data_IF_174600171390
#
_entry.id   IF_174600171390
#
_cell.length_a   1.000
_cell.length_b   1.000
_cell.length_c   1.000
_cell.angle_alpha   90.00
_cell.angle_beta   90.00
_cell.angle_gamma   90.00
#
_symmetry.space_group_name_H-M   'P 1'
#
loop_
_entity.id
_entity.type
_entity.pdbx_description
1 polymer ?
#
# COMPACT_ATOMS: atom_id res chain seq x y z
N UNK A 1 23.97 97.83 17.96
CA UNK A 1 24.45 96.55 16.76
C UNK A 1 25.74 95.92 17.25
N UNK A 2 25.58 94.54 18.11
CA UNK A 2 26.44 93.21 18.65
C UNK A 2 26.27 92.24 17.52
N UNK A 3 27.23 92.12 16.80
CA UNK A 3 27.49 90.98 16.30
C UNK A 3 27.85 89.58 17.20
N UNK A 4 26.95 88.42 16.73
CA UNK A 4 26.83 87.46 17.38
C UNK A 4 28.12 86.41 16.10
N UNK A 5 28.81 85.95 16.43
CA UNK A 5 29.74 84.79 16.32
C UNK A 5 28.86 84.08 16.20
N UNK A 6 29.28 82.30 14.87
CA UNK A 6 28.61 81.16 15.53
C UNK A 6 29.88 80.76 16.06
N UNK A 7 29.23 79.57 16.93
CA UNK A 7 30.41 78.46 17.28
C UNK A 7 30.43 76.54 16.42
N UNK A 8 31.81 76.56 16.37
CA UNK A 8 31.58 75.33 15.25
C UNK A 8 31.05 74.17 16.29
N UNK A 9 30.32 73.26 15.65
CA UNK A 9 29.72 71.62 15.92
C UNK A 9 30.88 70.92 15.53
N UNK A 10 31.47 70.61 16.70
CA UNK A 10 32.27 69.38 16.36
C UNK A 10 31.57 67.76 16.34
N UNK A 11 31.35 67.17 14.87
CA UNK A 11 30.87 65.98 14.57
C UNK A 11 31.48 65.18 15.25
N UNK A 12 31.07 64.05 16.00
CA UNK A 12 31.91 63.42 16.53
C UNK A 12 31.43 61.69 15.72
N UNK A 13 32.60 61.45 14.74
CA UNK A 13 31.89 60.05 13.85
C UNK A 13 32.39 59.32 15.08
N UNK A 14 31.61 57.93 15.09
CA UNK A 14 31.98 57.05 15.74
C UNK A 14 32.19 56.13 14.73
N UNK A 15 33.46 55.17 14.83
CA UNK A 15 33.22 54.15 13.68
C UNK A 15 33.16 53.07 14.18
N UNK A 16 31.87 52.46 13.54
CA UNK A 16 31.64 51.02 14.04
C UNK A 16 32.57 50.47 13.01
N UNK A 17 33.55 49.56 13.80
CA UNK A 17 34.22 48.24 13.51
C UNK A 17 33.48 47.15 13.56
N UNK A 18 32.73 46.64 12.40
CA UNK A 18 31.88 45.49 12.10
C UNK A 18 32.74 44.44 12.21
N UNK A 19 33.23 43.79 13.29
CA UNK A 19 33.71 42.58 13.64
C UNK A 19 33.01 41.27 12.69
N UNK A 20 33.65 41.25 11.82
CA UNK A 20 33.42 39.85 10.61
C UNK A 20 33.61 38.99 11.33
N UNK A 21 32.34 37.94 11.80
CA UNK A 21 32.34 36.75 11.90
C UNK A 21 33.01 36.12 10.85
N UNK A 22 33.52 34.67 10.99
CA UNK A 22 34.22 34.15 10.48
C UNK A 22 32.83 33.51 10.06
N UNK A 23 32.97 33.02 8.40
CA UNK A 23 31.96 32.61 7.88
C UNK A 23 32.72 31.25 7.86
N UNK A 24 31.18 30.31 8.27
CA UNK A 24 31.45 29.18 8.49
C UNK A 24 32.13 28.33 7.39
N UNK A 25 33.09 27.66 7.19
CA UNK A 25 33.53 26.94 6.10
C UNK A 25 32.68 26.26 5.77
N UNK A 26 32.06 26.32 4.47
CA UNK A 26 31.41 25.58 3.55
C UNK A 26 31.36 24.22 3.51
N UNK A 27 31.08 23.20 3.95
CA UNK A 27 31.11 21.53 4.23
C UNK A 27 31.75 21.12 2.76
N UNK A 28 32.94 20.37 2.77
CA UNK A 28 33.66 20.35 1.83
C UNK A 28 32.83 18.90 0.60
N UNK A 29 33.07 18.93 -0.31
CA UNK A 29 31.93 18.40 -1.26
C UNK A 29 31.95 17.09 -0.63
N UNK A 30 32.40 16.07 -0.23
CA UNK A 30 32.08 14.80 0.55
C UNK A 30 31.49 14.85 1.81
N UNK A 31 31.45 15.69 2.75
CA UNK A 31 30.99 16.27 4.11
C UNK A 31 29.32 15.72 3.76
N UNK A 32 29.08 16.33 2.43
CA UNK A 32 27.13 16.19 2.70
C UNK A 32 26.55 14.52 2.08
N UNK A 33 27.92 14.27 2.23
CA UNK A 33 27.37 11.84 2.06
C UNK A 33 28.01 11.43 3.09
N UNK A 34 28.55 12.29 3.95
CA UNK A 34 28.87 11.68 5.13
C UNK A 34 27.44 12.38 6.80
N UNK A 35 27.86 10.44 7.64
CA UNK A 35 26.62 10.23 8.46
C UNK A 35 27.12 11.55 9.54
N UNK A 36 26.74 12.74 9.82
CA UNK A 36 26.77 13.63 11.22
C UNK A 36 27.13 12.74 12.35
N UNK A 37 28.45 13.01 12.72
CA UNK A 37 29.10 12.37 13.98
C UNK A 37 28.66 12.56 15.59
N UNK A 38 27.90 13.45 15.34
CA UNK A 38 26.61 13.38 16.61
C UNK A 38 25.38 13.64 15.95
N UNK A 39 23.73 13.59 17.32
CA UNK A 39 22.89 13.63 16.98
C UNK A 39 22.21 14.62 17.17
N UNK A 40 23.25 15.84 17.42
CA UNK A 40 22.46 17.49 17.67
C UNK A 40 22.05 18.08 16.06
N UNK A 41 20.85 18.28 16.27
CA UNK A 41 19.74 19.33 15.18
C UNK A 41 19.88 18.27 14.09
N UNK A 42 19.74 16.82 14.34
CA UNK A 42 19.10 16.11 13.55
C UNK A 42 17.56 15.80 13.86
N UNK A 43 17.03 15.21 12.63
CA UNK A 43 15.39 15.04 12.83
C UNK A 43 15.75 13.69 12.94
N UNK A 44 14.12 13.61 13.98
CA UNK A 44 13.62 12.21 14.39
C UNK A 44 14.54 11.97 15.73
N UNK A 45 14.10 10.49 15.94
CA UNK A 45 14.76 10.35 16.86
C UNK A 45 15.38 8.59 17.35
N UNK A 46 15.80 7.95 17.98
CA UNK A 46 16.37 6.66 17.78
C UNK A 46 17.61 6.54 17.11
N UNK A 47 18.19 5.47 16.97
CA UNK A 47 19.35 4.60 16.49
C UNK A 47 19.94 5.47 15.00
N UNK A 48 21.12 6.15 15.01
CA UNK A 48 21.77 6.14 14.16
C UNK A 48 23.05 5.28 13.67
N UNK A 49 23.40 4.45 12.72
CA UNK A 49 24.12 3.34 12.32
C UNK A 49 25.08 4.46 12.25
N UNK A 50 26.39 3.85 13.02
CA UNK A 50 27.80 4.64 12.84
C UNK A 50 29.08 3.32 12.65
N UNK A 51 28.97 2.56 12.65
CA UNK A 51 29.72 1.24 12.35
C UNK A 51 30.71 1.49 11.02
N UNK A 52 31.97 1.25 10.91
CA UNK A 52 32.64 1.75 9.81
C UNK A 52 31.85 1.37 8.65
N UNK A 53 31.57 -0.14 8.56
CA UNK A 53 31.45 -1.29 7.49
C UNK A 53 29.90 0.10 6.84
N UNK A 54 29.11 0.43 7.60
CA UNK A 54 27.84 1.08 7.60
C UNK A 54 27.57 2.46 6.98
N UNK A 55 29.39 3.16 7.61
CA UNK A 55 29.48 4.19 7.04
C UNK A 55 29.73 4.60 5.73
N UNK A 56 30.72 3.21 5.17
CA UNK A 56 31.33 3.05 3.93
C UNK A 56 30.14 2.83 3.03
N UNK A 57 29.09 1.95 3.11
CA UNK A 57 28.13 1.54 2.16
C UNK A 57 26.89 2.84 2.23
N UNK A 58 27.07 3.72 3.06
CA UNK A 58 26.17 4.66 3.20
C UNK A 58 27.23 6.08 2.25
N UNK A 59 27.82 6.04 2.10
CA UNK A 59 29.03 7.22 1.29
C UNK A 59 29.01 6.40 0.17
N UNK A 60 29.13 5.05 -0.08
CA UNK A 60 29.17 4.91 -1.86
C UNK A 60 27.68 4.86 -2.31
N UNK A 61 26.52 4.44 -1.58
CA UNK A 61 25.31 4.54 -2.66
C UNK A 61 25.27 5.68 -2.88
N UNK A 62 25.36 6.86 -1.58
CA UNK A 62 24.67 8.06 -1.82
C UNK A 62 25.30 8.55 -2.78
N UNK A 63 26.97 8.56 -2.71
CA UNK A 63 27.99 9.21 -4.31
C UNK A 63 27.37 8.79 -5.66
N UNK A 64 27.03 7.38 -5.72
CA UNK A 64 26.27 6.71 -6.70
C UNK A 64 25.18 7.54 -7.37
N UNK A 65 24.27 7.56 -6.68
CA UNK A 65 22.89 8.34 -6.67
C UNK A 65 23.47 10.14 -7.18
N UNK A 66 23.89 10.56 -6.43
CA UNK A 66 23.72 11.87 -6.93
C UNK A 66 24.68 11.88 -8.28
N UNK A 67 25.30 11.32 -9.12
CA UNK A 67 25.91 10.81 -9.95
C UNK A 67 24.59 10.57 -10.91
N UNK A 68 23.86 9.93 -10.34
CA UNK A 68 22.44 9.33 -11.27
C UNK A 68 21.23 10.07 -11.20
N UNK A 69 21.55 11.20 -10.03
CA UNK A 69 19.76 12.13 -10.19
C UNK A 69 19.17 12.69 -11.17
N UNK A 70 20.01 12.94 -12.48
CA UNK A 70 19.74 13.26 -13.72
C UNK A 70 18.92 12.12 -14.82
N UNK A 71 19.65 11.13 -14.48
CA UNK A 71 18.38 10.06 -14.68
C UNK A 71 17.60 9.04 -13.95
N UNK A 72 17.51 9.79 -13.02
CA UNK A 72 16.50 9.29 -11.87
C UNK A 72 15.51 10.26 -11.67
N UNK A 73 15.40 11.07 -12.17
CA UNK A 73 13.97 12.43 -12.29
C UNK A 73 13.02 11.70 -12.50
N UNK A 74 11.96 11.88 -11.75
CA UNK A 74 10.49 11.55 -11.91
C UNK A 74 10.41 9.91 -12.04
N UNK A 75 11.42 9.15 -11.42
CA UNK A 75 11.46 7.70 -10.73
C UNK A 75 10.12 7.65 -10.03
N UNK A 76 9.12 6.06 -9.92
CA UNK A 76 9.32 5.60 -8.72
C UNK A 76 10.22 5.07 -7.80
N UNK A 77 10.14 5.71 -6.45
CA UNK A 77 11.39 5.31 -5.60
C UNK A 77 11.16 4.33 -5.06
N UNK A 78 12.34 3.31 -4.66
CA UNK A 78 11.56 2.30 -3.72
C UNK A 78 12.90 2.78 -2.83
N UNK A 79 12.46 3.40 -1.67
CA UNK A 79 12.75 3.66 -0.44
C UNK A 79 12.85 2.72 0.49
N UNK A 80 13.84 2.64 1.13
CA UNK A 80 14.24 1.27 2.20
C UNK A 80 16.10 0.99 2.52
N UNK A 81 15.68 0.08 3.74
CA UNK A 81 17.08 -0.64 4.40
C UNK A 81 17.74 -2.00 2.77
N UNK A 82 18.14 -2.33 3.57
CA UNK A 82 18.98 -4.05 3.11
C UNK A 82 18.05 -4.73 2.03
N UNK A 83 16.85 -4.67 2.62
CA UNK A 83 16.11 -5.02 1.84
C UNK A 83 15.43 -4.74 0.38
N UNK A 84 15.32 -3.76 0.19
CA UNK A 84 14.81 -2.87 -1.06
C UNK A 84 16.43 -2.87 -1.72
N UNK A 85 18.10 -2.71 -1.10
CA UNK A 85 18.71 -2.26 -1.92
C UNK A 85 19.35 -3.95 -2.19
N UNK A 86 18.80 -4.84 -1.49
CA UNK A 86 19.57 -6.55 -2.19
C UNK A 86 17.97 -6.62 -3.41
N UNK A 87 17.61 -5.97 -3.83
CA UNK A 87 16.67 -6.30 -4.86
C UNK A 87 17.63 -5.82 -6.32
N UNK A 88 18.36 -5.16 -5.82
CA UNK A 88 19.16 -4.40 -7.09
C UNK A 88 18.61 -3.13 -7.88
N UNK A 89 19.50 -3.11 -8.61
CA UNK A 89 19.16 -1.84 -9.90
C UNK A 89 17.71 -2.04 -10.52
N UNK A 90 17.36 -1.17 -10.68
CA UNK A 90 15.99 -1.10 -11.52
C UNK A 90 14.90 -2.66 -11.06
N UNK A 91 14.92 -2.80 -10.06
CA UNK A 91 14.25 -3.87 -9.11
C UNK A 91 14.61 -4.80 -9.50
N UNK A 92 15.42 -5.66 -10.20
CA UNK A 92 15.64 -6.76 -10.76
C UNK A 92 15.25 -7.11 -11.62
N UNK A 93 14.80 -5.81 -12.83
CA UNK A 93 14.04 -5.76 -13.81
C UNK A 93 12.48 -6.67 -13.41
N UNK A 94 11.61 -6.14 -12.32
CA UNK A 94 10.48 -6.83 -11.83
C UNK A 94 9.37 -5.97 -12.39
N UNK A 95 9.80 -5.01 -12.92
CA UNK A 95 8.73 -3.73 -13.54
C UNK A 95 9.07 -3.26 -14.74
N UNK A 96 9.09 -3.96 -15.94
CA UNK A 96 9.36 -3.55 -17.05
C UNK A 96 8.57 -2.52 -17.84
N UNK A 97 9.53 -1.69 -18.59
CA UNK A 97 8.76 -0.35 -18.66
C UNK A 97 8.52 0.92 -17.93
N UNK A 98 8.40 0.63 -16.57
CA UNK A 98 8.64 1.35 -15.22
C UNK A 98 9.72 1.91 -15.14
N UNK A 99 9.84 3.60 -14.87
CA UNK A 99 11.03 3.89 -14.34
C UNK A 99 11.28 4.07 -12.88
N UNK A 100 11.84 3.01 -12.39
CA UNK A 100 12.27 2.81 -10.71
C UNK A 100 13.67 3.42 -10.38
N UNK A 101 14.00 3.60 -9.46
CA UNK A 101 14.74 4.38 -8.30
C UNK A 101 14.98 3.31 -7.14
N UNK A 102 16.18 2.80 -7.19
CA UNK A 102 16.35 1.93 -5.53
C UNK A 102 17.16 2.85 -4.88
N UNK A 103 16.82 3.10 -3.95
CA UNK A 103 17.08 3.99 -2.71
C UNK A 103 17.22 3.19 -1.48
N UNK A 104 17.48 2.20 -1.21
CA UNK A 104 17.77 1.23 -0.44
C UNK A 104 19.14 1.47 0.18
N UNK A 105 19.37 1.46 1.38
CA UNK A 105 20.77 1.20 1.90
C UNK A 105 20.98 -0.14 3.06
N UNK A 106 21.72 -1.08 2.96
CA UNK A 106 22.18 -1.95 4.06
C UNK A 106 22.52 -1.42 5.46
N UNK A 107 21.25 -1.82 5.97
CA UNK A 107 21.70 -1.43 7.54
C UNK A 107 20.52 0.04 8.19
N UNK A 108 20.06 0.37 6.79
CA UNK A 108 19.43 1.77 7.51
C UNK A 108 18.57 1.43 8.20
N UNK A 109 17.92 2.65 9.16
CA UNK A 109 17.00 2.80 9.91
C UNK A 109 16.46 4.24 9.67
N UNK A 110 14.89 3.97 10.33
CA UNK A 110 14.11 5.32 9.58
C UNK A 110 14.55 6.98 10.17
N UNK A 111 15.57 6.54 10.84
CA UNK A 111 16.40 7.71 11.15
C UNK A 111 17.52 8.39 10.31
N UNK A 112 17.87 7.20 9.79
CA UNK A 112 18.88 7.42 8.52
C UNK A 112 18.11 7.93 7.26
N UNK A 113 16.86 7.16 6.59
CA UNK A 113 16.18 7.95 5.94
C UNK A 113 15.89 9.86 5.91
N UNK A 114 15.66 9.83 7.16
CA UNK A 114 15.64 11.27 7.07
C UNK A 114 16.51 12.01 7.00
N UNK A 115 17.41 11.70 7.47
CA UNK A 115 18.73 12.20 7.21
C UNK A 115 18.98 12.25 5.82
N UNK A 116 19.05 11.22 4.89
CA UNK A 116 19.17 11.44 3.68
C UNK A 116 18.13 11.69 2.35
N UNK A 117 16.39 12.22 2.97
CA UNK A 117 15.66 12.09 2.14
C UNK A 117 15.23 13.05 1.45
N UNK A 118 16.58 14.51 1.69
CA UNK A 118 16.04 15.52 0.63
C UNK A 118 17.20 15.35 -0.38
N UNK A 119 18.34 14.74 0.16
CA UNK A 119 19.09 14.79 -1.29
C UNK A 119 19.28 13.49 -2.17
N UNK A 120 18.27 12.26 -1.65
CA UNK A 120 18.44 10.95 -2.18
C UNK A 120 16.81 10.79 -2.72
N UNK A 121 16.22 11.10 -2.64
CA UNK A 121 14.85 11.15 -2.74
C UNK A 121 13.92 12.18 -3.58
N UNK A 122 13.64 13.81 -2.77
CA UNK A 122 13.08 14.58 -2.91
C UNK A 122 13.77 15.27 -4.34
N UNK A 123 15.14 15.03 -4.39
CA UNK A 123 15.61 15.90 -5.23
C UNK A 123 15.39 15.08 -6.62
N UNK A 124 14.38 14.27 -6.22
CA UNK A 124 14.40 13.28 -8.00
C UNK A 124 13.26 13.49 -8.53
N UNK A 125 12.08 14.47 -7.03
CA UNK A 125 11.03 14.37 -8.00
C UNK A 125 9.72 13.15 -8.27
N UNK A 126 10.28 12.57 -7.31
CA UNK A 126 9.53 11.52 -7.54
C UNK A 126 7.90 11.17 -7.79
N UNK A 127 7.57 10.35 -9.01
CA UNK A 127 6.14 10.50 -9.16
C UNK A 127 5.73 9.49 -8.06
N UNK A 128 6.09 8.66 -7.23
CA UNK A 128 5.84 8.02 -6.09
C UNK A 128 6.51 7.06 -5.22
N UNK A 129 6.36 6.78 -3.86
CA UNK A 129 7.03 6.38 -3.48
C UNK A 129 6.90 4.96 -2.72
N UNK A 130 7.67 3.89 -2.92
CA UNK A 130 7.46 2.69 -2.07
C UNK A 130 8.17 2.39 -1.26
N UNK A 131 7.71 2.58 -0.23
CA UNK A 131 7.90 2.44 1.26
C UNK A 131 8.56 1.45 2.21
N UNK A 132 9.55 0.75 2.74
CA UNK A 132 9.80 -0.30 2.95
C UNK A 132 11.09 -0.35 4.34
N UNK A 133 10.89 0.33 5.40
CA UNK A 133 11.81 0.28 6.79
C UNK A 133 11.34 0.04 8.19
N UNK A 134 12.25 0.17 9.07
CA UNK A 134 11.97 -0.43 10.52
C UNK A 134 12.75 -1.46 10.79
N UNK A 135 12.95 -2.22 10.05
CA UNK A 135 13.47 -3.62 10.75
C UNK A 135 15.17 -3.59 11.57
N UNK A 136 15.47 -2.59 11.03
CA UNK A 136 17.21 -1.89 11.30
C UNK A 136 16.75 -1.75 13.06
N UNK A 137 15.96 -0.67 12.78
CA UNK A 137 15.41 -0.02 14.17
C UNK A 137 15.18 -0.85 15.43
N UNK A 138 14.36 -1.82 14.92
CA UNK A 138 13.92 -3.02 15.89
C UNK A 138 15.13 -3.84 16.26
N UNK A 139 16.40 -4.28 15.40
CA UNK A 139 17.12 -4.89 15.52
C UNK A 139 18.01 -3.52 16.97
N UNK A 140 18.58 -2.71 16.86
CA UNK A 140 18.91 -1.48 17.27
C UNK A 140 18.02 -1.35 18.71
N UNK A 141 16.86 -2.37 18.80
CA UNK A 141 16.05 -2.04 20.28
C UNK A 141 15.69 -0.58 20.09
N UNK A 142 15.17 0.09 19.39
CA UNK A 142 14.24 0.85 19.03
C UNK A 142 12.88 0.14 19.62
N UNK A 143 12.17 1.66 20.16
CA UNK A 143 10.46 0.97 20.71
C UNK A 143 9.94 1.77 19.49
N UNK A 144 8.63 0.57 19.30
CA UNK A 144 8.12 0.87 18.28
C UNK A 144 7.10 2.13 17.86
N UNK A 145 7.10 3.11 19.43
CA UNK A 145 6.26 4.18 19.38
C UNK A 145 7.39 5.57 18.69
N UNK A 146 8.67 5.15 19.11
CA UNK A 146 9.84 5.98 18.51
C UNK A 146 10.18 6.16 16.41
N UNK A 147 9.76 4.95 16.41
CA UNK A 147 9.80 4.33 14.78
C UNK A 147 8.98 4.73 14.05
N UNK A 148 7.53 4.82 14.56
CA UNK A 148 6.15 5.49 13.82
C UNK A 148 6.64 6.62 14.30
N UNK A 149 6.94 7.33 14.88
CA UNK A 149 7.43 8.71 15.12
C UNK A 149 8.19 9.45 14.08
N UNK A 150 9.42 8.59 13.41
CA UNK A 150 10.18 8.83 12.35
C UNK A 150 9.30 8.78 10.84
N UNK A 151 8.79 7.36 11.08
CA UNK A 151 7.84 7.28 9.99
C UNK A 151 6.65 8.53 9.41
N UNK A 152 6.53 8.78 10.48
CA UNK A 152 5.31 9.99 10.38
C UNK A 152 6.15 11.62 9.88
N UNK A 153 7.09 11.57 10.52
CA UNK A 153 8.15 13.13 9.64
C UNK A 153 8.63 12.45 8.28
N UNK A 154 9.19 11.40 7.92
CA UNK A 154 9.47 10.86 6.50
C UNK A 154 8.10 11.32 5.83
N UNK A 155 6.76 10.50 6.05
CA UNK A 155 5.65 10.97 5.22
C UNK A 155 5.45 12.55 5.04
N UNK A 156 5.64 13.27 6.46
CA UNK A 156 5.45 14.79 6.01
C UNK A 156 6.22 15.16 5.35
N UNK A 157 7.82 15.44 5.53
CA UNK A 157 8.22 15.48 3.83
C UNK A 157 8.02 15.22 2.83
N UNK A 158 8.04 14.11 2.56
CA UNK A 158 7.20 13.28 0.95
C UNK A 158 6.27 14.30 0.86
N UNK A 159 4.75 14.89 1.71
CA UNK A 159 3.96 15.42 1.15
C UNK A 159 3.93 16.71 1.19
N UNK A 160 4.91 17.70 1.69
CA UNK A 160 5.23 18.38 1.39
C UNK A 160 5.61 18.98 0.41
N UNK A 161 6.97 18.22 0.08
CA UNK A 161 7.11 18.34 -1.95
C UNK A 161 5.95 17.63 -2.93
N UNK A 162 5.17 17.15 -2.69
CA UNK A 162 3.83 17.14 -3.47
C UNK A 162 2.65 16.17 -2.28
N UNK A 163 1.61 16.86 -1.88
CA UNK A 163 0.98 16.77 -1.35
C UNK A 163 -0.45 15.31 -1.90
N UNK A 164 -0.14 14.90 -2.78
CA UNK A 164 -0.99 14.27 -3.96
C UNK A 164 -0.12 13.04 -4.22
N UNK A 165 1.15 13.23 -3.79
CA UNK A 165 2.29 12.09 -4.07
C UNK A 165 2.02 10.50 -3.38
N UNK A 166 1.36 9.65 -4.43
CA UNK A 166 1.38 8.29 -4.03
C UNK A 166 2.33 7.49 -3.34
N UNK A 167 1.71 7.25 -2.23
CA UNK A 167 3.03 6.01 -1.16
C UNK A 167 1.94 4.71 -1.33
N UNK A 168 3.16 3.88 -1.49
CA UNK A 168 3.05 2.50 -0.98
C UNK A 168 4.01 2.38 0.55
N UNK A 169 3.42 2.02 1.60
CA UNK A 169 3.71 1.85 2.66
C UNK A 169 3.35 0.26 2.72
N UNK A 170 4.72 -0.22 2.81
CA UNK A 170 4.67 -2.06 2.85
C UNK A 170 5.25 -2.21 4.60
N UNK A 171 4.19 -2.74 5.26
CA UNK A 171 4.71 -3.34 6.44
C UNK A 171 5.61 -4.21 6.12
N UNK A 172 6.52 -3.57 7.62
CA UNK A 172 7.61 -4.23 7.98
C UNK A 172 7.47 -5.96 7.91
N UNK A 173 8.34 -6.53 6.90
CA UNK A 173 8.10 -8.20 6.78
C UNK A 173 8.80 -8.86 7.99
N UNK A 174 8.31 -10.29 8.31
CA UNK A 174 8.46 -11.05 9.52
C UNK A 174 10.08 -11.42 9.38
N UNK A 175 10.72 -11.56 10.51
CA UNK A 175 12.09 -11.91 10.76
C UNK A 175 11.87 -13.41 11.42
N UNK A 176 12.66 -13.04 12.58
CA UNK A 176 12.73 -13.95 13.85
C UNK A 176 13.42 -12.95 14.85
N UNK A 177 13.18 -13.76 16.33
CA UNK A 177 13.98 -13.48 17.55
C UNK A 177 15.24 -13.78 17.51
N UNK A 178 15.81 -14.90 16.81
CA UNK A 178 16.94 -14.90 16.46
C UNK A 178 17.83 -14.13 15.92
N UNK A 179 17.45 -13.26 15.11
CA UNK A 179 17.78 -12.32 14.25
C UNK A 179 17.33 -11.05 15.13
N UNK A 180 17.30 -10.80 16.83
CA UNK A 180 16.64 -9.49 17.42
C UNK A 180 15.48 -9.16 16.73
N UNK A 181 14.58 -9.68 15.94
CA UNK A 181 13.64 -8.64 15.47
C UNK A 181 12.42 -9.80 16.01
N UNK A 182 11.62 -10.15 17.10
CA UNK A 182 10.78 -10.44 17.52
C UNK A 182 9.63 -10.29 16.62
N UNK A 183 8.38 -11.09 16.52
CA UNK A 183 7.16 -11.09 15.63
C UNK A 183 6.41 -10.15 16.54
N UNK A 184 6.34 -10.32 17.92
CA UNK A 184 5.35 -9.12 18.77
C UNK A 184 5.59 -7.85 18.48
N UNK A 185 7.36 -7.31 18.45
CA UNK A 185 7.65 -6.16 18.14
C UNK A 185 7.14 -5.68 16.63
N UNK A 186 7.26 -6.33 15.96
CA UNK A 186 6.99 -6.23 13.76
C UNK A 186 5.53 -5.73 14.11
N UNK A 187 4.68 -7.28 14.87
CA UNK A 187 3.18 -6.30 14.35
C UNK A 187 3.29 -5.67 15.42
N UNK A 188 3.52 -5.55 16.42
CA UNK A 188 3.08 -3.81 17.19
C UNK A 188 3.68 -2.69 15.77
N UNK A 189 4.59 -2.69 15.26
CA UNK A 189 5.32 -1.68 14.40
C UNK A 189 3.98 -1.74 13.58
N UNK A 190 3.87 -2.66 13.12
CA UNK A 190 2.86 -2.68 11.19
C UNK A 190 1.32 -2.08 11.89
N UNK A 191 1.11 -2.48 13.30
CA UNK A 191 -0.79 -1.84 13.37
C UNK A 191 0.08 -0.28 14.00
N UNK A 192 1.21 0.23 14.42
CA UNK A 192 1.25 1.98 14.49
C UNK A 192 1.70 2.22 13.01
N UNK A 193 2.28 1.42 12.19
CA UNK A 193 2.01 2.10 10.72
C UNK A 193 0.56 2.52 9.94
N UNK A 194 -0.10 1.10 10.27
CA UNK A 194 -1.18 1.11 9.64
C UNK A 194 -2.36 2.55 10.18
N UNK A 195 -1.84 2.96 11.91
CA UNK A 195 -2.75 3.49 12.35
C UNK A 195 -2.32 4.73 12.25
N UNK A 196 -0.60 5.54 11.95
CA UNK A 196 -0.43 6.41 11.40
C UNK A 196 -0.83 7.41 10.24
N UNK A 197 -1.17 6.37 9.34
CA UNK A 197 -1.41 6.65 7.89
C UNK A 197 -3.41 6.41 7.41
N UNK A 198 -3.78 6.32 8.77
CA UNK A 198 -5.77 5.80 8.59
C UNK A 198 -6.16 7.31 8.10
N UNK A 199 -6.84 7.13 7.31
CA UNK A 199 -7.65 8.16 6.52
C UNK A 199 -7.07 8.86 5.63
N UNK A 200 -5.75 8.58 5.20
CA UNK A 200 -4.96 9.35 4.02
C UNK A 200 -4.64 8.85 2.63
N UNK A 201 -5.94 9.32 1.89
CA UNK A 201 -6.26 8.86 0.21
C UNK A 201 -4.99 8.64 -0.38
N UNK A 202 -3.52 9.84 -0.30
CA UNK A 202 -2.54 9.33 -0.57
C UNK A 202 -1.56 7.87 -0.41
N UNK A 203 -1.67 7.43 0.76
CA UNK A 203 -0.92 6.26 1.07
C UNK A 203 -2.34 5.11 1.10
N UNK A 204 -1.29 4.22 0.63
CA UNK A 204 -1.69 2.66 0.27
C UNK A 204 -1.10 1.55 1.51
N UNK A 205 -1.24 1.34 2.39
CA UNK A 205 -0.82 0.27 2.98
C UNK A 205 -1.26 -1.08 2.10
N UNK A 206 0.38 -2.13 2.50
CA UNK A 206 0.60 -2.99 1.89
C UNK A 206 0.85 -4.44 2.46
N UNK A 207 -0.28 -5.34 3.14
CA UNK A 207 -0.09 -6.20 4.24
C UNK A 207 1.11 -6.96 3.88
N UNK A 208 2.39 -6.65 3.62
CA UNK A 208 3.80 -7.23 3.43
C UNK A 208 3.96 -8.39 4.96
N UNK A 209 3.28 -8.38 6.05
CA UNK A 209 3.40 -9.68 6.70
C UNK A 209 2.92 -10.50 6.70
N UNK A 210 1.59 -10.52 6.35
CA UNK A 210 0.99 -11.86 6.10
C UNK A 210 1.48 -12.24 4.28
N UNK A 211 2.05 -11.59 4.11
CA UNK A 211 2.43 -12.13 2.39
C UNK A 211 3.72 -13.20 3.23
N UNK A 212 4.85 -13.08 4.06
CA UNK A 212 5.38 -13.43 4.17
C UNK A 212 5.96 -14.43 5.50
N UNK A 213 5.00 -14.25 6.22
CA UNK A 213 5.07 -14.91 7.37
C UNK A 213 4.34 -16.68 7.35
N UNK A 214 5.96 -17.37 7.83
CA UNK A 214 5.14 -18.63 8.25
C UNK A 214 4.16 -18.72 9.66
N UNK A 215 3.92 -19.93 9.65
CA UNK A 215 2.82 -20.43 10.63
C UNK A 215 3.65 -20.54 12.10
N UNK A 216 5.24 -20.39 11.97
CA UNK A 216 5.77 -19.59 13.30
C UNK A 216 5.33 -18.07 13.36
N UNK A 217 5.35 -17.09 12.79
CA UNK A 217 5.47 -15.87 12.38
C UNK A 217 6.91 -15.48 12.50
N UNK A 218 7.58 -16.18 11.84
CA UNK A 218 9.19 -16.19 11.07
C UNK A 218 9.44 -16.00 9.17
N UNK A 219 10.38 -15.63 9.01
CA UNK A 219 10.72 -15.73 7.72
C UNK A 219 11.05 -17.22 7.24
N UNK A 220 10.18 -17.83 6.07
CA UNK A 220 10.49 -18.85 5.98
C UNK A 220 11.21 -19.10 4.57
N UNK A 221 12.78 -19.83 5.20
CA UNK A 221 14.12 -20.26 4.13
C UNK A 221 13.64 -20.40 2.71
N UNK A 222 12.12 -21.24 2.36
CA UNK A 222 12.09 -20.73 1.10
C UNK A 222 12.17 -19.60 0.38
N UNK A 223 11.80 -18.81 0.77
CA UNK A 223 11.97 -17.32 0.64
C UNK A 223 12.86 -16.19 0.85
N UNK A 224 13.38 -16.62 2.14
CA UNK A 224 14.54 -15.96 2.17
C UNK A 224 15.87 -16.73 2.89
N UNK A 225 17.07 -15.67 2.63
CA UNK A 225 18.48 -16.51 2.58
C UNK A 225 18.87 -16.69 4.14
N UNK A 226 18.32 -15.90 5.14
CA UNK A 226 19.04 -15.55 6.20
C UNK A 226 17.97 -15.27 7.20
N UNK A 227 16.81 -15.87 7.25
CA UNK A 227 15.32 -15.06 8.35
C UNK A 227 15.20 -13.94 8.28
N UNK A 228 15.78 -12.84 7.09
CA UNK A 228 15.63 -11.53 6.95
C UNK A 228 15.72 -11.14 5.86
N UNK A 229 16.35 -11.08 4.73
CA UNK A 229 16.28 -11.12 3.32
C UNK A 229 16.30 -12.08 2.44
N UNK A 230 15.02 -10.79 1.62
CA UNK A 230 14.34 -11.88 0.70
C UNK A 230 15.50 -12.67 -0.26
N UNK A 231 15.01 -14.05 -1.02
CA UNK A 231 16.10 -14.97 -2.41
C UNK A 231 14.76 -14.75 -3.36
N UNK A 232 15.55 -14.62 -4.70
CA UNK A 232 14.73 -15.08 -5.64
C UNK A 232 13.04 -14.91 -6.05
N UNK A 233 12.93 -15.98 -5.22
CA UNK A 233 11.76 -16.39 -5.02
C UNK A 233 10.67 -15.23 -4.40
N UNK A 234 11.30 -14.85 -3.04
CA UNK A 234 10.60 -13.59 -2.20
C UNK A 234 10.16 -12.47 -3.10
N UNK A 235 11.20 -11.90 -3.62
CA UNK A 235 11.46 -10.93 -4.41
C UNK A 235 10.24 -10.95 -5.28
N UNK A 236 10.28 -12.21 -6.43
CA UNK A 236 8.86 -12.19 -7.33
C UNK A 236 7.95 -12.64 -6.39
N UNK A 237 7.61 -12.84 -5.63
CA UNK A 237 6.29 -13.07 -4.66
C UNK A 237 5.86 -11.41 -4.41
N UNK A 238 7.05 -10.23 -3.77
CA UNK A 238 6.95 -9.20 -3.43
C UNK A 238 6.24 -8.40 -4.71
N UNK A 239 7.05 -8.20 -5.72
CA UNK A 239 6.87 -8.06 -7.24
C UNK A 239 5.08 -8.08 -7.75
N UNK A 240 5.01 -9.47 -7.22
CA UNK A 240 3.46 -9.64 -7.69
C UNK A 240 2.34 -9.26 -6.76
N UNK A 241 3.00 -9.04 -5.57
CA UNK A 241 1.92 -8.36 -4.27
C UNK A 241 1.73 -6.92 -4.66
N UNK A 242 3.00 -6.22 -5.56
CA UNK A 242 2.92 -4.81 -5.58
C UNK A 242 1.92 -4.22 -7.03
N UNK A 243 2.43 -5.36 -7.82
CA UNK A 243 1.90 -4.83 -9.05
C UNK A 243 0.58 -4.67 -9.49
N UNK A 244 -0.46 -4.97 -8.35
CA UNK A 244 -1.91 -4.74 -8.82
C UNK A 244 -2.04 -3.35 -8.03
N UNK A 245 -1.42 -3.24 -7.10
CA UNK A 245 -1.27 -1.69 -5.98
C UNK A 245 -0.81 -0.57 -7.53
N UNK A 246 -0.17 -1.10 -8.04
CA UNK A 246 1.25 0.12 -8.73
C UNK A 246 0.34 0.33 -10.35
N UNK A 247 -0.37 -0.99 -10.76
CA UNK A 247 -1.20 -0.84 -11.68
C UNK A 247 -3.02 0.33 -11.23
N UNK A 248 -3.32 -0.06 -9.96
CA UNK A 248 -4.72 1.16 -9.50
C UNK A 248 -3.90 2.17 -9.47
N UNK A 249 -2.77 2.76 -8.99
CA UNK A 249 -2.35 3.87 -8.99
C UNK A 249 -1.55 4.62 -10.19
N UNK A 250 -1.52 3.89 -11.07
CA UNK A 250 -1.63 4.48 -12.29
C UNK A 250 -0.33 4.15 -13.13
N UNK A 251 1.09 3.59 -12.15
CA UNK A 251 2.03 3.75 -12.59
C UNK A 251 2.76 2.10 -13.71
N UNK A 252 1.71 1.43 -13.77
CA UNK A 252 2.19 0.05 -14.91
C UNK A 252 0.55 0.55 -15.79
N UNK A 253 0.99 0.36 -16.89
CA UNK A 253 0.01 -0.14 -18.14
C UNK A 253 -0.51 -1.12 -17.48
N UNK A 254 -1.83 -1.23 -17.96
CA UNK A 254 -2.76 -2.30 -18.04
C UNK A 254 -3.62 -2.00 -19.48
N UNK A 255 -3.10 -3.25 -20.06
CA UNK A 255 -3.64 -3.47 -21.53
C UNK A 255 -5.62 -3.67 -21.36
N UNK A 256 -6.34 -3.18 -21.69
CA UNK A 256 -7.92 -3.75 -21.46
C UNK A 256 -7.97 -5.06 -21.86
N UNK A 257 -9.14 -5.63 -21.21
CA UNK A 257 -9.20 -7.12 -21.39
C UNK A 257 -10.48 -6.97 -22.26
N UNK A 258 -10.19 -7.40 -23.26
CA UNK A 258 -10.42 -8.03 -24.83
C UNK A 258 -11.29 -8.96 -25.05
N UNK A 259 -11.71 -9.47 -23.74
CA UNK A 259 -12.66 -10.86 -23.61
C UNK A 259 -14.00 -10.53 -23.98
N UNK A 260 -14.46 -11.76 -24.63
CA UNK A 260 -15.23 -11.98 -25.08
C UNK A 260 -16.17 -13.12 -24.04
N UNK A 261 -17.52 -12.80 -23.87
CA UNK A 261 -18.15 -13.67 -23.43
C UNK A 261 -18.40 -15.79 -23.89
N UNK A 262 -18.09 -16.59 -23.25
CA UNK A 262 -18.72 -17.82 -24.05
C UNK A 262 -20.27 -17.57 -24.87
N UNK A 263 -20.67 -18.52 -25.96
CA UNK A 263 -22.28 -18.64 -26.12
C UNK A 263 -22.97 -18.68 -24.71
N UNK A 264 -24.15 -18.23 -25.03
CA UNK A 264 -25.03 -17.84 -23.79
C UNK A 264 -24.81 -17.11 -22.71
N UNK A 265 -23.58 -17.08 -21.98
CA UNK A 265 -23.55 -15.90 -21.13
C UNK A 265 -23.32 -14.28 -21.81
N UNK A 266 -23.69 -13.58 -20.70
CA UNK A 266 -23.69 -12.49 -20.91
C UNK A 266 -22.91 -11.27 -19.99
N UNK A 267 -22.06 -10.14 -20.11
CA UNK A 267 -21.58 -9.58 -19.35
C UNK A 267 -22.12 -9.10 -18.38
N UNK A 268 -22.33 -9.24 -17.23
CA UNK A 268 -22.59 -8.37 -15.57
C UNK A 268 -21.28 -7.29 -15.67
N UNK A 269 -20.29 -6.85 -16.01
CA UNK A 269 -19.50 -5.50 -16.32
C UNK A 269 -19.16 -5.31 -17.65
N UNK A 270 -18.96 -4.65 -18.41
CA UNK A 270 -18.76 -3.58 -19.41
C UNK A 270 -17.10 -3.62 -19.75
N UNK A 271 -16.50 -3.35 -18.70
CA UNK A 271 -14.78 -3.18 -18.37
C UNK A 271 -14.82 -1.96 -18.69
N UNK A 272 -15.59 -0.74 -18.51
CA UNK A 272 -15.00 0.59 -18.29
C UNK A 272 -15.55 1.41 -17.53
N UNK A 273 -17.11 1.04 -16.49
CA UNK A 273 -17.83 1.95 -16.00
C UNK A 273 -18.47 1.06 -15.03
N UNK A 274 -18.89 1.22 -14.50
CA UNK A 274 -20.15 0.74 -13.12
C UNK A 274 -21.13 0.88 -13.65
N UNK A 275 -21.93 0.66 -14.72
CA UNK A 275 -23.21 0.76 -15.52
C UNK A 275 -23.89 -0.68 -15.22
N UNK A 276 -24.73 -1.07 -14.77
CA UNK A 276 -25.90 -2.16 -14.06
C UNK A 276 -25.31 -2.59 -12.52
N UNK A 277 -24.17 -1.69 -11.80
CA UNK A 277 -23.97 -1.42 -10.60
C UNK A 277 -24.41 -0.43 -9.49
N UNK A 278 -23.99 -0.84 -7.84
CA UNK A 278 -24.89 0.44 -7.41
C UNK A 278 -24.78 -0.15 -6.42
N UNK A 279 -25.51 1.04 -5.28
CA UNK A 279 -25.42 0.85 -4.07
C UNK A 279 -27.14 0.46 -3.65
N UNK A 280 -27.49 -0.66 -2.68
CA UNK A 280 -28.42 -0.78 -1.96
C UNK A 280 -28.85 -0.18 -0.98
N UNK A 281 -30.37 0.20 -0.59
CA UNK A 281 -30.49 0.49 1.06
C UNK A 281 -30.14 -0.59 2.03
N UNK A 282 -29.32 0.34 3.20
CA UNK A 282 -28.57 -0.63 3.90
C UNK A 282 -29.86 -1.28 4.75
N UNK A 283 -30.16 -2.36 4.96
CA UNK A 283 -31.53 -3.49 5.87
C UNK A 283 -30.77 -3.07 7.34
N UNK A 284 -31.95 -2.75 8.22
CA UNK A 284 -32.05 -2.42 9.58
C UNK A 284 -31.06 -3.66 10.16
N UNK A 285 -31.06 -4.50 10.52
CA UNK A 285 -30.32 -5.36 11.05
C UNK A 285 -28.71 -5.13 10.85
N UNK A 286 -28.57 -4.95 9.32
CA UNK A 286 -27.16 -5.06 8.83
C UNK A 286 -26.42 -3.21 9.73
N UNK A 287 -27.11 -2.43 9.80
CA UNK A 287 -26.98 -1.19 10.97
C UNK A 287 -26.51 -1.56 12.39
N UNK A 288 -26.93 -2.57 12.91
CA UNK A 288 -26.96 -2.98 14.27
C UNK A 288 -25.96 -3.82 14.39
N UNK A 289 -25.79 -4.80 13.10
CA UNK A 289 -24.48 -5.89 12.96
C UNK A 289 -23.12 -4.81 12.68
N UNK A 290 -23.02 -3.79 12.29
CA UNK A 290 -21.99 -3.32 11.51
C UNK A 290 -21.92 -2.21 13.16
N UNK A 291 -22.72 -1.49 13.80
CA UNK A 291 -22.18 -1.03 15.56
C UNK A 291 -21.60 -2.18 15.78
N UNK A 292 -21.62 -2.91 16.20
CA UNK A 292 -21.56 -3.85 16.95
C UNK A 292 -20.01 -4.64 16.50
N UNK A 293 -19.61 -4.69 15.10
CA UNK A 293 -18.44 -4.93 14.65
C UNK A 293 -17.59 -3.63 14.80
N UNK A 294 -18.00 -2.59 14.52
CA UNK A 294 -16.96 -1.46 14.79
C UNK A 294 -16.26 -1.08 16.28
N UNK A 295 -17.69 -1.87 17.10
CA UNK A 295 -17.29 -1.82 18.45
C UNK A 295 -15.80 -2.95 19.15
N UNK A 296 -15.86 -4.06 18.45
CA UNK A 296 -15.18 -5.04 18.57
C UNK A 296 -14.02 -4.86 17.75
N UNK A 297 -13.90 -4.15 16.61
CA UNK A 297 -12.73 -4.07 15.86
C UNK A 297 -11.91 -2.71 15.65
N UNK A 298 -11.08 -2.47 16.33
CA UNK A 298 -9.90 -0.73 16.45
C UNK A 298 -9.40 -0.37 14.86
N UNK A 299 -9.46 -1.82 13.95
CA UNK A 299 -9.54 -1.05 12.50
C UNK A 299 -10.69 -0.83 11.91
N UNK A 300 -11.56 -1.16 12.09
CA UNK A 300 -13.06 -1.09 11.15
C UNK A 300 -13.32 1.19 11.25
N UNK A 301 -13.49 1.08 9.92
CA UNK A 301 -13.78 2.04 9.86
C UNK A 301 -15.51 2.59 10.02
N UNK A 302 -16.15 3.45 9.76
CA UNK A 302 -17.60 3.81 9.96
C UNK A 302 -18.09 2.95 9.02
N UNK A 303 -19.15 2.24 9.02
CA UNK A 303 -20.09 1.56 7.83
C UNK A 303 -21.07 2.70 6.84
N UNK A 304 -21.07 2.79 5.86
CA UNK A 304 -21.25 3.48 5.41
C UNK A 304 -23.39 2.99 4.65
N UNK A 305 -23.90 3.82 5.86
CA UNK A 305 -25.78 3.23 5.55
C UNK A 305 -25.58 4.09 4.35
N UNK A 306 -26.51 3.15 3.31
CA UNK A 306 -27.50 3.89 2.47
C UNK A 306 -28.46 4.04 2.82
N UNK A 307 -29.14 5.14 2.42
CA UNK A 307 -30.80 5.32 2.83
C UNK A 307 -31.54 4.70 1.32
N UNK A 308 -31.30 5.10 0.21
CA UNK A 308 -32.00 4.75 -0.59
C UNK A 308 -30.71 4.37 -1.93
N UNK A 309 -31.39 3.69 -3.03
CA UNK A 309 -30.50 2.88 -3.96
C UNK A 309 -29.96 4.07 -4.84
N UNK A 310 -28.76 3.54 -5.38
CA UNK A 310 -27.91 4.99 -5.38
C UNK A 310 -27.27 3.14 -6.83
N UNK A 311 -27.16 4.02 -8.30
CA UNK A 311 -26.50 3.48 -9.55
C UNK A 311 -25.80 4.37 -9.89
N UNK A 312 -24.72 3.42 -10.00
CA UNK A 312 -23.70 4.06 -10.87
C UNK A 312 -23.03 3.95 -12.41
N UNK A 313 -24.47 3.75 -13.05
CA UNK A 313 -24.60 3.88 -14.21
C UNK A 313 -23.89 4.91 -15.47
N UNK A 314 -22.86 4.77 -16.19
CA UNK A 314 -21.68 5.53 -16.96
C UNK A 314 -21.03 6.40 -15.85
N UNK A 315 -20.74 5.54 -14.56
CA UNK A 315 -19.28 5.90 -13.80
C UNK A 315 -18.35 4.97 -13.37
N UNK A 316 -17.72 5.76 -14.13
CA UNK A 316 -15.78 5.14 -13.53
C UNK A 316 -15.98 4.23 -12.33
N UNK A 317 -16.72 4.96 -11.56
CA UNK A 317 -15.70 4.83 -9.60
C UNK A 317 -17.13 4.94 -8.63
N UNK A 318 -17.48 4.51 -7.52
CA UNK A 318 -18.49 4.66 -6.73
C UNK A 318 -18.46 6.01 -6.16
N UNK A 319 -19.10 6.93 -5.33
CA UNK A 319 -18.86 7.97 -5.53
C UNK A 319 -17.70 8.17 -3.50
N UNK A 320 -17.46 6.95 -3.27
CA UNK A 320 -16.65 6.71 -2.31
C UNK A 320 -15.31 6.63 -2.68
N UNK A 321 -15.26 6.68 -4.06
CA UNK A 321 -13.82 5.88 -4.80
C UNK A 321 -13.57 4.66 -4.15
N UNK A 322 -14.45 3.61 -3.55
CA UNK A 322 -14.36 2.46 -3.44
C UNK A 322 -14.23 1.24 -3.86
N UNK A 323 -15.04 1.33 -5.01
CA UNK A 323 -15.45 0.40 -6.72
C UNK A 323 -14.78 1.57 -7.50
N UNK A 324 -13.88 1.02 -8.42
CA UNK A 324 -13.10 1.38 -9.88
C UNK A 324 -13.55 1.00 -10.84
N UNK A 325 -13.94 1.10 -12.00
CA UNK A 325 -13.98 0.42 -13.53
C UNK A 325 -12.55 0.99 -13.97
N UNK A 326 -11.38 -0.04 -14.46
CA UNK A 326 -10.39 0.63 -14.81
C UNK A 326 -9.80 -0.66 -15.62
N UNK A 327 -9.38 -0.44 -17.13
CA UNK A 327 -8.96 -1.32 -18.01
C UNK A 327 -9.31 -2.69 -18.02
N UNK A 328 -10.44 -2.82 -18.08
CA UNK A 328 -11.30 -4.00 -18.02
C UNK A 328 -11.39 -5.09 -16.73
N UNK A 329 -11.12 -4.14 -15.27
CA UNK A 329 -11.17 -5.09 -14.35
C UNK A 329 -12.28 -3.96 -13.11
N UNK A 330 -12.97 -4.27 -12.40
CA UNK A 330 -13.79 -4.18 -11.25
C UNK A 330 -12.73 -3.98 -10.16
N UNK A 331 -12.23 -2.68 -10.10
CA UNK A 331 -11.34 -2.92 -8.43
C UNK A 331 -12.09 -2.22 -7.45
N UNK A 332 -11.99 -3.10 -6.15
CA UNK A 332 -12.23 -2.36 -4.72
C UNK A 332 -10.91 -1.95 -3.85
N UNK A 333 -10.84 -0.98 -3.92
CA UNK A 333 -9.67 -0.63 -3.62
C UNK A 333 -9.34 -0.44 -1.92
N UNK A 334 -8.26 -0.11 -1.66
CA UNK A 334 -8.09 -0.30 -0.31
C UNK A 334 -8.04 0.93 0.50
N UNK A 335 -9.14 0.83 1.24
CA UNK A 335 -10.07 1.94 2.52
C UNK A 335 -8.76 2.52 2.59
N UNK A 336 -8.43 3.95 2.65
CA UNK A 336 -7.78 4.61 3.77
C UNK A 336 -8.53 4.87 4.91
N UNK A 337 -9.60 4.83 5.35
CA UNK A 337 -10.33 4.93 6.79
C UNK A 337 -10.19 3.55 7.44
N UNK A 338 -9.34 2.84 6.47
CA UNK A 338 -9.23 1.40 8.18
C UNK A 338 -10.10 0.29 7.02
N UNK A 339 -10.33 -1.03 7.56
CA UNK A 339 -11.56 -1.89 7.17
C UNK A 339 -12.82 -1.33 6.82
N UNK A 340 -13.39 -1.63 5.97
CA UNK A 340 -14.77 -1.21 5.82
C UNK A 340 -15.19 -2.11 4.59
N UNK A 341 -16.83 -2.46 5.63
CA UNK A 341 -17.21 -3.65 4.63
C UNK A 341 -18.36 -2.66 4.14
N UNK A 342 -18.50 -2.56 2.66
CA UNK A 342 -19.60 -2.34 1.70
C UNK A 342 -19.65 -3.03 0.66
N UNK A 343 -21.21 -3.27 0.29
CA UNK A 343 -21.36 -4.02 -0.96
C UNK A 343 -21.96 -3.13 -2.10
N UNK A 344 -20.67 -3.80 -2.99
CA UNK A 344 -22.06 -2.95 -4.63
C UNK A 344 -22.09 -4.42 -5.41
N UNK A 345 -23.73 -4.27 -5.58
CA UNK A 345 -24.62 -4.89 -6.09
C UNK A 345 -25.05 -4.50 -7.36
N UNK A 346 -25.23 -5.55 -8.17
CA UNK A 346 -26.04 -5.38 -9.17
C UNK A 346 -27.50 -4.74 -8.83
N UNK A 347 -27.91 -3.86 -10.11
CA UNK A 347 -29.11 -2.97 -9.82
C UNK A 347 -30.49 -4.16 -10.38
N UNK A 348 -30.08 -4.65 -11.14
CA UNK A 348 -30.83 -6.42 -11.20
C UNK A 348 -31.27 -7.15 -10.69
N UNK A 349 -31.88 -8.25 -9.86
CA UNK A 349 -31.96 -9.15 -9.46
C UNK A 349 -31.96 -10.60 -10.52
N UNK A 350 -31.97 -11.41 -10.15
CA UNK A 350 -31.86 -13.13 -10.77
C UNK A 350 -32.77 -13.97 -9.98
N UNK A 351 -34.08 -13.98 -10.44
CA UNK A 351 -34.84 -14.98 -9.61
C UNK A 351 -34.76 -16.69 -10.83
N UNK A 352 -34.38 -16.53 -11.72
CA UNK A 352 -34.17 -18.03 -12.42
C UNK A 352 -32.24 -18.44 -11.92
N UNK A 353 -32.34 -20.21 -12.46
CA UNK A 353 -31.21 -20.56 -12.22
C UNK A 353 -30.51 -20.27 -12.87
N UNK A 354 -29.01 -20.26 -12.75
CA UNK A 354 -27.95 -19.42 -13.36
C UNK A 354 -26.46 -19.76 -13.35
N UNK A 355 -25.78 -19.78 -14.13
CA UNK A 355 -24.46 -20.23 -14.35
C UNK A 355 -23.61 -18.77 -13.61
N UNK A 356 -23.16 -18.26 -13.06
CA UNK A 356 -21.80 -17.33 -12.91
C UNK A 356 -20.25 -17.31 -12.93
N UNK A 357 -20.06 -16.95 -13.43
CA UNK A 357 -18.31 -16.67 -13.71
C UNK A 357 -17.41 -15.05 -13.58
N UNK A 358 -16.54 -15.52 -13.21
CA UNK A 358 -15.74 -14.26 -12.65
C UNK A 358 -14.68 -14.69 -12.34
N UNK A 359 -13.19 -13.59 -12.47
CA UNK A 359 -12.11 -13.85 -12.76
C UNK A 359 -11.56 -13.10 -11.26
N UNK A 360 -11.19 -12.99 -10.25
CA UNK A 360 -10.66 -12.45 -9.05
C UNK A 360 -8.94 -12.23 -8.87
N UNK A 361 -8.61 -11.32 -7.91
CA UNK A 361 -7.29 -11.32 -7.96
C UNK A 361 -6.85 -10.47 -6.36
N UNK A 362 -6.61 -10.95 -5.42
CA UNK A 362 -6.32 -10.70 -4.34
C UNK A 362 -5.05 -10.11 -4.02
N UNK A 363 -4.99 -8.87 -3.29
CA UNK A 363 -3.89 -8.59 -2.91
C UNK A 363 -3.41 -9.24 -1.04
N UNK A 364 -2.08 -9.71 -0.55
CA UNK A 364 -2.03 -10.49 0.26
C UNK A 364 -3.24 -9.94 1.20
N UNK A 365 -3.45 -11.08 2.28
CA UNK A 365 -4.59 -10.85 3.32
C UNK A 365 -5.94 -9.99 3.06
N UNK A 366 -6.13 -9.67 1.67
CA UNK A 366 -7.34 -9.40 1.54
C UNK A 366 -8.40 -9.85 1.61
N UNK A 367 -9.21 -8.98 1.71
CA UNK A 367 -10.88 -10.17 2.49
C UNK A 367 -12.10 -9.08 1.85
N UNK A 368 -12.68 -10.08 1.25
CA UNK A 368 -14.39 -9.72 0.19
C UNK A 368 -15.19 -11.36 0.11
N UNK A 369 -16.33 -10.59 -0.61
CA UNK A 369 -16.90 -11.53 -0.63
C UNK A 369 -17.80 -11.23 -1.92
N UNK A 370 -18.48 -12.53 -2.60
CA UNK A 370 -19.49 -12.64 -3.56
C UNK A 370 -20.73 -13.11 -2.78
N UNK A 371 -21.75 -11.78 -2.73
CA UNK A 371 -22.94 -11.89 -2.59
C UNK A 371 -23.50 -12.98 -3.82
N UNK A 372 -24.16 -13.66 -3.68
CA UNK A 372 -25.30 -14.85 -3.97
C UNK A 372 -26.55 -14.49 -3.99
N UNK A 373 -27.33 -13.81 -4.32
CA UNK A 373 -28.74 -12.93 -3.93
C UNK A 373 -28.49 -12.79 -2.66
N UNK A 374 -28.28 -12.54 -1.76
CA UNK A 374 -27.68 -11.98 -0.25
C UNK A 374 -26.90 -12.88 0.47
N UNK A 375 -26.83 -14.46 0.72
CA UNK A 375 -25.47 -15.10 1.08
C UNK A 375 -24.22 -14.65 0.70
N UNK A 376 -23.25 -14.41 1.54
CA UNK A 376 -21.92 -14.20 1.35
C UNK A 376 -21.20 -15.96 0.59
N UNK A 377 -20.35 -15.67 -0.15
CA UNK A 377 -19.75 -16.68 -0.56
C UNK A 377 -18.22 -16.32 -0.43
N UNK A 378 -17.26 -16.24 0.84
CA UNK A 378 -16.14 -15.83 0.34
C UNK A 378 -15.34 -15.95 -0.44
N UNK A 379 -14.62 -14.68 -0.69
CA UNK A 379 -13.76 -14.67 -2.02
C UNK A 379 -12.92 -13.21 -1.68
N UNK A 380 -11.62 -14.09 -1.46
CA UNK A 380 -9.93 -13.54 -0.19
C UNK A 380 -9.10 -13.67 -0.85
N UNK A 381 -8.00 -13.51 -0.23
CA UNK A 381 -6.19 -14.17 -0.37
C UNK A 381 -6.55 -15.36 0.64
N UNK A 382 -7.06 -16.69 0.38
CA UNK A 382 -7.52 -17.84 0.62
C UNK A 382 -6.65 -18.44 1.37
N UNK A 383 -4.92 -18.35 1.49
CA UNK A 383 -4.07 -18.89 2.17
C UNK A 383 -3.86 -18.09 3.42
N UNK A 384 -4.04 -16.84 3.61
CA UNK A 384 -3.93 -15.71 4.21
C UNK A 384 -5.49 -15.77 5.84
N UNK A 385 -6.38 -15.65 4.67
CA UNK A 385 -7.65 -14.86 5.35
C UNK A 385 -8.44 -16.43 5.15
N UNK A 386 -8.30 -17.45 4.69
CA UNK A 386 -9.12 -18.75 5.28
C UNK A 386 -10.74 -18.26 4.55
N UNK A 387 -11.52 -18.90 4.54
CA UNK A 387 -11.69 -20.61 5.14
C UNK A 387 -11.30 -21.23 4.37
N UNK A 388 -10.89 -21.31 2.77
CA UNK A 388 -10.92 -22.33 1.87
C UNK A 388 -9.19 -22.59 1.62
N UNK A 389 -8.36 -21.76 2.62
CA UNK A 389 -6.56 -22.26 3.31
C UNK A 389 -6.44 -23.28 2.22
N UNK A 390 -7.17 -24.84 2.34
CA UNK A 390 -6.68 -25.82 1.74
C UNK A 390 -6.35 -25.90 0.18
N UNK A 391 -6.84 -24.74 -0.26
CA UNK A 391 -7.22 -25.00 -1.91
C UNK A 391 -5.55 -25.13 -2.59
N UNK A 392 -5.74 -26.52 -3.63
CA UNK A 392 -4.50 -26.66 -3.85
C UNK A 392 -4.09 -26.08 -4.87
N UNK A 393 -5.13 -24.96 -5.71
CA UNK A 393 -5.19 -24.97 -7.48
C UNK A 393 -5.48 -23.31 -7.19
N UNK A 394 -5.84 -23.17 -5.61
CA UNK A 394 -5.78 -21.25 -5.91
C UNK A 394 -4.33 -20.37 -5.79
N UNK A 395 -4.12 -19.90 -6.59
CA UNK A 395 -2.77 -19.11 -6.97
C UNK A 395 -3.43 -17.85 -6.42
N UNK A 396 -2.06 -17.50 -5.32
CA UNK A 396 -1.89 -16.54 -4.11
C UNK A 396 -1.08 -15.16 -5.40
N UNK A 397 -2.13 -14.04 -5.33
CA UNK A 397 -2.06 -12.53 -6.01
C UNK A 397 -1.82 -12.90 -7.40
N UNK A 398 -2.60 -14.14 -7.86
CA UNK A 398 -2.84 -14.18 -9.71
C UNK A 398 -4.32 -13.93 -9.49
N UNK A 399 -4.61 -14.21 -11.21
CA UNK A 399 -6.07 -14.42 -11.36
C UNK A 399 -6.31 -16.14 -10.67
N UNK A 400 -7.62 -15.81 -10.14
CA UNK A 400 -7.99 -17.17 -9.96
C UNK A 400 -9.74 -17.53 -10.40
N UNK A 401 -10.54 -17.91 -11.02
CA UNK A 401 -11.71 -18.44 -11.66
C UNK A 401 -12.32 -18.70 -10.47
N UNK A 402 -13.78 -17.77 -10.32
CA UNK A 402 -14.85 -18.73 -9.43
C UNK A 402 -16.05 -19.21 -10.28
N UNK A 403 -16.56 -20.17 -10.29
CA UNK A 403 -17.93 -20.53 -10.65
C UNK A 403 -18.89 -20.65 -9.85
N UNK A 404 -20.34 -20.08 -10.30
CA UNK A 404 -21.92 -20.72 -9.26
C UNK A 404 -22.00 -20.95 -9.74
N UNK A 405 -22.69 -22.20 -9.72
CA UNK A 405 -24.13 -22.83 -10.39
C UNK A 405 -25.83 -23.13 -9.40
N UNK A 406 -25.91 -21.82 -9.63
CA UNK A 406 -27.44 -22.12 -9.13
C UNK A 406 -28.06 -22.69 -9.72
N UNK A 407 -28.81 -23.75 -8.50
CA UNK A 407 -30.62 -24.58 -8.67
C UNK A 407 -31.05 -24.25 -7.74
N UNK A 408 -32.69 -23.78 -7.98
CA UNK A 408 -33.38 -23.91 -6.80
C UNK A 408 -33.03 -22.31 -5.93
N UNK A 409 -32.94 -23.16 -4.81
CA UNK A 409 -32.56 -22.54 -3.49
C UNK A 409 -30.83 -22.75 -2.99
N UNK A 410 -30.28 -23.66 -3.58
CA UNK A 410 -28.69 -24.15 -3.42
C UNK A 410 -27.95 -23.75 -4.53
N UNK A 411 -26.66 -23.21 -4.60
CA UNK A 411 -25.92 -23.12 -5.35
C UNK A 411 -24.44 -23.89 -5.20
N UNK A 412 -23.86 -24.56 -5.94
CA UNK A 412 -22.18 -25.30 -5.94
C UNK A 412 -21.49 -23.87 -6.49
N UNK A 413 -20.09 -24.07 -5.73
CA UNK A 413 -19.22 -22.84 -6.05
C UNK A 413 -17.61 -23.80 -6.34
N UNK A 414 -16.93 -23.37 -6.96
CA UNK A 414 -16.05 -23.69 -7.17
C UNK A 414 -15.12 -22.40 -7.18
N UNK A 415 -13.90 -23.27 -7.15
CA UNK A 415 -12.12 -21.98 -7.36
C UNK A 415 -11.38 -22.63 -8.47
N UNK A 416 -10.77 -22.44 -9.36
CA UNK A 416 -10.07 -22.99 -10.42
C UNK A 416 -10.61 -24.07 -10.84
N UNK A 417 -11.74 -24.60 -10.38
CA UNK A 417 -12.44 -26.16 -10.28
C UNK A 417 -12.50 -26.93 -9.20
N UNK A 418 -12.05 -26.73 -8.24
CA UNK A 418 -12.18 -27.13 -7.05
C UNK A 418 -13.20 -26.86 -5.77
N UNK A 419 -13.80 -27.66 -6.00
CA UNK A 419 -14.86 -27.20 -4.88
C UNK A 419 -14.64 -26.41 -3.51
N UNK A 420 -15.74 -25.38 -3.21
CA UNK A 420 -15.59 -24.59 -2.59
C UNK A 420 -16.76 -24.93 -1.40
N UNK A 421 -18.25 -24.95 -2.35
CA UNK A 421 -19.47 -25.44 -1.61
C UNK A 421 -20.16 -26.16 -2.52
N UNK A 422 -20.82 -27.35 -1.84
CA UNK A 422 -21.91 -28.52 -2.56
C UNK A 422 -22.74 -27.94 -2.67
N UNK A 423 -23.86 -27.48 -1.74
CA UNK A 423 -24.95 -26.68 -1.52
C UNK A 423 -25.21 -25.61 -0.52
N UNK A 424 -23.98 -24.92 -0.88
CA UNK A 424 -24.70 -22.74 -0.95
C UNK A 424 -25.80 -22.70 -0.50
N UNK A 425 -26.32 -22.58 0.21
CA UNK A 425 -28.41 -21.93 0.68
C UNK A 425 -28.26 -20.24 -0.08
N UNK A 426 -29.57 -20.28 -0.50
CA UNK A 426 -29.09 -19.08 -1.42
C UNK A 426 -31.37 -18.82 -1.51
N UNK A 427 -31.41 -17.81 -0.97
CA UNK A 427 -32.96 -16.82 -1.77
C UNK A 427 -33.10 -17.77 -3.01
N UNK A 428 -34.71 -17.33 -3.26
CA UNK A 428 -35.42 -17.27 -4.08
C UNK A 428 -34.70 -16.63 -5.77
N UNK A 429 -34.29 -15.09 -5.56
CA UNK A 429 -34.29 -14.10 -6.23
C UNK A 429 -32.88 -13.34 -4.96
N UNK A 430 -32.56 -12.01 -6.05
CA UNK A 430 -31.57 -11.50 -5.55
C UNK A 430 -30.38 -11.09 -6.28
N UNK A 431 -29.52 -9.53 -6.20
CA UNK A 431 -28.77 -9.18 -6.59
C UNK A 431 -27.43 -10.25 -7.05
N UNK A 432 -26.51 -9.79 -7.48
CA UNK A 432 -25.19 -10.46 -6.80
C UNK A 432 -24.50 -9.14 -6.48
N UNK A 433 -23.59 -9.37 -5.88
CA UNK A 433 -22.90 -8.14 -4.68
C UNK A 433 -21.82 -8.66 -4.64
N UNK A 434 -20.56 -7.53 -4.81
CA UNK A 434 -19.35 -7.82 -4.63
C UNK A 434 -19.04 -6.99 -3.13
N UNK A 435 -17.99 -7.62 -1.75
CA UNK A 435 -17.76 -6.64 -0.87
C UNK A 435 -16.69 -5.91 -0.98
N UNK A 436 -16.45 -4.66 -0.17
CA UNK A 436 -15.02 -3.94 0.22
C UNK A 436 -14.73 -4.45 1.56
N UNK A 437 -14.07 -5.12 1.92
CA UNK A 437 -13.86 -4.90 3.86
C UNK A 437 -12.59 -4.70 3.67
N UNK A 438 -11.06 -5.32 3.22
CA UNK A 438 -9.42 -4.84 3.29
C UNK A 438 -9.02 -5.31 2.45
N UNK A 439 -7.81 -4.66 2.51
CA UNK A 439 -6.89 -5.07 0.67
C UNK A 439 -7.64 -4.48 -0.24
N UNK A 440 -6.86 -4.86 -1.12
CA UNK A 440 -7.56 -4.76 -2.56
C UNK A 440 -8.32 -5.84 -3.54
N UNK A 441 -9.43 -6.11 -4.15
CA UNK A 441 -9.63 -6.86 -4.73
C UNK A 441 -9.96 -6.12 -6.03
N UNK A 442 -9.69 -7.00 -6.83
CA UNK A 442 -9.81 -6.58 -8.57
C UNK A 442 -10.57 -8.22 -9.09
N UNK A 443 -11.50 -7.54 -10.00
CA UNK A 443 -12.73 -8.87 -10.51
C UNK A 443 -12.63 -8.10 -11.71
N UNK A 444 -12.39 -9.45 -13.07
CA UNK A 444 -12.94 -9.66 -14.36
C UNK A 444 -13.36 -10.08 -14.89
N UNK A 445 -14.29 -10.60 -15.81
CA UNK A 445 -14.81 -11.32 -17.18
C UNK A 445 -15.83 -11.66 -16.04
N UNK A 446 -16.68 -10.87 -15.60
CA UNK A 446 -17.58 -11.28 -14.60
C UNK A 446 -18.85 -11.13 -16.04
N UNK A 447 -19.61 -12.38 -15.96
CA UNK A 447 -20.47 -13.20 -16.77
C UNK A 447 -21.13 -13.98 -15.98
N UNK A 448 -22.81 -14.00 -16.94
CA UNK A 448 -23.76 -14.96 -16.32
C UNK A 448 -24.67 -15.68 -17.32
N UNK A 449 -24.87 -16.62 -17.33
CA UNK A 449 -25.79 -17.29 -17.81
C UNK A 449 -26.77 -18.17 -17.34
N UNK A 450 -28.15 -17.37 -17.66
CA UNK A 450 -29.52 -17.83 -16.79
C UNK A 450 -29.93 -19.42 -17.44
N UNK A 451 -30.36 -19.81 -16.80
CA UNK A 451 -30.46 -21.59 -17.14
C UNK A 451 -32.30 -21.71 -17.43
N UNK A 452 -32.71 -22.59 -18.30
CA UNK A 452 -34.10 -22.51 -18.81
C UNK A 452 -35.18 -22.91 -17.51
#
# INVERSE_FOLDING_TARGET
MKRLLPLPIAALLFALTAVAQPATPLPSADSRYQIPPTNDGLPGAGPIRRAEWFQKTWIQHRREWAARVALDQHALVFLGDSITDGWGPEMGGSFPGLKVANRGIGGDTTRGVLIRLREDVLALHPVGVVLLIGTNDIEDQAEPETIVGNLKLILAELKKSDPRMPIVLCEVFPSSASMKRPAEKINRLNELYAAAVKGDPAVTVLDTWSLFADANADAPASLFRDLLHPNAAGYAKWAAALRPVLATLGFLETEPDAFTPEPGFVSLFNGHDLTGWGFRPTPAADIEGAKRWQASDPHAAAWPVVAKAISFDGQAASDDGRYLAKAGRLIVATAPEGRRIQQLSTTREFPRDFILRLEFRATPNADSGIFIREPQLQCRDYLVAGPYNKLAKYRPQEWNEIEITVHGLAAQCTCNGELLEEAFPVPATGPIGLEGDRGQMEYRRIRIKELP
#
